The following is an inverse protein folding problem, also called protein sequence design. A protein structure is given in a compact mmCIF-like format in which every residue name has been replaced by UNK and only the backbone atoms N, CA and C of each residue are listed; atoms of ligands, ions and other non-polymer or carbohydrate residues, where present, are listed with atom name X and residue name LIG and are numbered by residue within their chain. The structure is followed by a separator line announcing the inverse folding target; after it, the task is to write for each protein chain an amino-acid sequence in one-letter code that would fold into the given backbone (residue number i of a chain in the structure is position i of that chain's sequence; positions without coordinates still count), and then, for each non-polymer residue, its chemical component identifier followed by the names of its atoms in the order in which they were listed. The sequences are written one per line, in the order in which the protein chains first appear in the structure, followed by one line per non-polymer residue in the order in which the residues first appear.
data_IF_076479818590
#
_entry.id   IF_076479818590
#
_cell.length_a   1.000
_cell.length_b   1.000
_cell.length_c   1.000
_cell.angle_alpha   90.00
_cell.angle_beta   90.00
_cell.angle_gamma   90.00
#
_symmetry.space_group_name_H-M   'P 1'
#
loop_
_entity.id
_entity.type
_entity.pdbx_description
1 polymer ?
#
# COMPACT_ATOMS: atom_id res chain seq x y z
N UNK A 1 -45.27 15.60 -0.81
CA UNK A 1 -44.58 15.51 0.14
C UNK A 1 -43.29 14.40 -0.49
N UNK A 2 -42.13 15.39 -1.36
CA UNK A 2 -41.01 14.94 -1.30
C UNK A 2 -39.59 15.48 -0.58
N UNK A 3 -38.98 15.22 -0.10
CA UNK A 3 -37.65 15.65 0.48
C UNK A 3 -36.32 15.02 1.31
N UNK A 4 -36.08 14.36 -0.21
CA UNK A 4 -34.50 13.92 0.43
C UNK A 4 -33.93 14.03 -0.97
N UNK A 5 -32.86 14.58 -0.69
CA UNK A 5 -31.85 14.96 -2.08
C UNK A 5 -31.45 16.19 -2.05
N UNK A 6 -30.46 16.48 -0.82
CA UNK A 6 -29.53 17.78 -0.26
C UNK A 6 -28.28 16.76 -0.03
N UNK A 7 -27.85 15.73 0.86
CA UNK A 7 -26.81 15.43 1.68
C UNK A 7 -25.42 15.35 0.55
N UNK A 8 -25.93 14.69 -0.85
CA UNK A 8 -24.40 14.30 -1.50
C UNK A 8 -24.05 15.37 -2.19
N UNK A 9 -23.97 16.27 -2.18
CA UNK A 9 -23.89 17.58 -3.02
C UNK A 9 -22.26 18.18 -2.60
N UNK A 10 -22.39 18.18 -0.98
CA UNK A 10 -21.48 19.29 -0.13
C UNK A 10 -20.19 18.21 -0.43
N UNK A 11 -19.99 17.33 -0.21
CA UNK A 11 -19.08 15.77 -0.33
C UNK A 11 -18.16 16.28 -1.08
N UNK A 12 -19.65 15.98 -2.27
CA UNK A 12 -18.72 15.90 -4.17
C UNK A 12 -18.18 17.30 -4.12
N UNK A 13 -18.56 18.25 -3.62
CA UNK A 13 -18.36 19.97 -3.88
C UNK A 13 -16.98 20.06 -2.88
N UNK A 14 -16.76 19.37 -1.89
CA UNK A 14 -15.37 19.64 -1.39
C UNK A 14 -14.64 18.66 -1.71
N UNK A 15 -14.62 17.31 -2.08
CA UNK A 15 -13.80 16.24 -3.05
C UNK A 15 -13.18 17.09 -3.87
N UNK A 16 -14.21 17.88 -4.73
CA UNK A 16 -13.99 18.32 -5.93
C UNK A 16 -13.29 19.52 -6.02
N UNK A 17 -13.37 20.21 -4.68
CA UNK A 17 -12.19 21.45 -4.58
C UNK A 17 -11.48 21.01 -4.15
N UNK A 18 -11.30 20.11 -3.31
CA UNK A 18 -9.95 19.65 -3.15
C UNK A 18 -9.03 18.92 -4.20
N UNK A 19 -9.80 18.14 -5.10
CA UNK A 19 -9.22 17.95 -6.20
C UNK A 19 -8.51 18.91 -7.19
N UNK A 20 -8.84 20.08 -7.11
CA UNK A 20 -8.94 21.37 -8.38
C UNK A 20 -7.86 21.83 -7.55
N UNK A 21 -7.67 22.08 -6.04
CA UNK A 21 -6.69 22.82 -5.41
C UNK A 21 -5.64 22.28 -5.27
N UNK A 22 -5.38 20.84 -5.37
CA UNK A 22 -4.82 19.96 -5.34
C UNK A 22 -3.73 20.01 -7.03
N UNK A 23 -5.27 20.26 -8.22
CA UNK A 23 -4.13 20.11 -9.99
C UNK A 23 -3.60 21.45 -9.69
N UNK A 24 -4.24 22.61 -8.98
CA UNK A 24 -3.48 23.78 -8.98
C UNK A 24 -2.18 23.63 -8.38
N UNK A 25 -1.68 22.86 -7.40
CA UNK A 25 -0.78 22.88 -6.49
C UNK A 25 0.79 22.29 -7.51
N UNK A 26 0.09 21.01 -8.28
CA UNK A 26 0.53 20.53 -8.98
C UNK A 26 1.58 21.26 -10.36
N UNK A 27 0.84 22.22 -10.76
CA UNK A 27 0.74 22.78 -12.05
C UNK A 27 2.46 23.71 -11.72
N UNK A 28 2.40 24.19 -10.65
CA UNK A 28 3.30 24.94 -10.16
C UNK A 28 4.72 24.36 -9.37
N UNK A 29 4.74 22.81 -9.07
CA UNK A 29 5.97 22.30 -8.57
C UNK A 29 6.46 21.48 -9.52
N UNK A 30 5.79 21.32 -11.23
CA UNK A 30 6.44 20.63 -12.23
C UNK A 30 7.98 21.48 -12.50
N UNK A 31 8.45 22.69 -12.24
CA UNK A 31 9.40 23.73 -12.45
C UNK A 31 10.30 23.65 -11.39
N UNK A 32 9.95 23.24 -10.19
CA UNK A 32 10.87 22.99 -8.94
C UNK A 32 11.90 22.04 -8.77
N UNK A 33 13.05 21.96 -8.47
CA UNK A 33 14.27 21.19 -7.81
C UNK A 33 13.62 20.08 -6.48
N UNK A 34 14.15 19.23 -6.97
CA UNK A 34 14.05 18.55 -4.96
C UNK A 34 14.12 19.50 -4.27
N UNK A 35 15.49 20.20 -3.91
CA UNK A 35 15.76 20.95 -3.14
C UNK A 35 14.36 22.21 -2.59
N UNK A 36 13.92 22.86 -4.02
CA UNK A 36 13.56 23.89 -3.74
C UNK A 36 12.06 23.35 -2.93
N UNK A 37 11.47 21.70 -3.46
CA UNK A 37 10.57 21.33 -2.91
C UNK A 37 10.33 21.22 -1.68
N UNK A 38 11.72 20.44 -1.55
CA UNK A 38 12.29 20.30 0.27
C UNK A 38 12.06 21.71 1.28
N UNK A 39 12.45 22.71 0.65
CA UNK A 39 12.81 24.09 0.96
C UNK A 39 11.32 24.50 1.50
N UNK A 40 10.36 24.79 0.36
CA UNK A 40 8.83 24.64 0.20
C UNK A 40 8.02 24.21 1.60
N UNK A 41 8.48 22.66 1.92
CA UNK A 41 7.98 22.26 2.67
C UNK A 41 8.10 22.12 4.23
N UNK A 42 9.40 22.32 4.14
CA UNK A 42 10.50 23.27 5.30
C UNK A 42 9.64 23.92 6.19
N UNK A 43 9.27 25.17 5.19
CA UNK A 43 8.88 26.30 4.88
C UNK A 43 7.11 26.82 5.91
N UNK A 44 6.41 25.61 5.16
CA UNK A 44 5.22 25.42 5.79
C UNK A 44 4.83 24.19 6.93
N UNK A 45 5.69 23.21 7.09
CA UNK A 45 6.22 22.80 8.74
C UNK A 45 6.43 23.68 9.64
N UNK A 46 7.76 25.01 9.24
CA UNK A 46 8.22 26.18 10.35
C UNK A 46 6.98 26.68 10.44
N UNK A 47 5.92 27.12 9.53
CA UNK A 47 4.86 27.93 9.88
C UNK A 47 3.72 27.51 10.67
N UNK A 48 3.37 25.60 9.99
CA UNK A 48 2.83 25.51 11.08
C UNK A 48 2.90 25.08 12.27
N UNK A 49 4.28 24.79 12.77
CA UNK A 49 4.92 24.59 14.16
C UNK A 49 4.41 25.97 14.82
N UNK A 50 4.73 27.38 14.61
CA UNK A 50 5.02 28.52 14.88
C UNK A 50 3.41 29.00 15.11
N UNK A 51 2.59 28.84 14.26
CA UNK A 51 1.06 28.90 14.38
C UNK A 51 0.04 28.91 15.67
N UNK A 52 -0.10 29.26 16.47
CA UNK A 52 -0.99 28.95 17.57
C UNK A 52 -2.48 28.62 16.73
N UNK A 53 -2.81 28.46 16.12
CA UNK A 53 -4.24 27.80 15.45
C UNK A 53 -3.59 26.24 14.70
N UNK A 54 -2.09 26.21 14.55
CA UNK A 54 -1.44 24.90 14.01
C UNK A 54 -1.13 23.90 15.56
N UNK A 55 0.42 23.62 15.69
CA UNK A 55 1.21 22.71 16.62
C UNK A 55 1.18 23.87 17.40
N UNK A 56 1.86 25.29 17.24
CA UNK A 56 1.68 26.90 18.45
C UNK A 56 3.11 26.12 19.31
N UNK A 57 3.78 25.72 18.93
CA UNK A 57 5.40 25.15 19.72
C UNK A 57 6.89 25.66 19.18
N UNK A 58 7.34 25.86 20.29
CA UNK A 58 9.09 25.85 19.84
C UNK A 58 9.58 24.82 19.26
N UNK A 59 11.03 25.16 18.62
CA UNK A 59 12.11 24.38 18.14
C UNK A 59 12.58 23.22 19.85
N UNK A 60 12.54 23.40 20.24
CA UNK A 60 12.96 22.84 21.70
C UNK A 60 11.58 22.06 22.26
N UNK A 61 10.52 22.49 22.58
CA UNK A 61 9.39 21.68 22.72
C UNK A 61 9.08 20.72 21.67
N UNK A 62 9.51 21.27 20.08
CA UNK A 62 9.43 19.68 19.25
C UNK A 62 10.55 19.12 19.17
N UNK A 63 11.82 19.26 20.07
CA UNK A 63 12.70 18.45 19.80
C UNK A 63 12.52 17.67 20.93
N UNK A 64 11.90 17.74 22.23
CA UNK A 64 11.43 17.16 22.96
C UNK A 64 10.61 15.88 22.80
N UNK A 65 9.35 16.40 21.96
CA UNK A 65 8.48 15.98 21.55
C UNK A 65 8.22 14.68 20.41
N UNK A 66 9.62 14.88 19.78
CA UNK A 66 9.81 13.89 18.72
C UNK A 66 10.98 12.97 18.84
N UNK A 67 11.85 13.23 19.57
CA UNK A 67 13.24 12.70 20.30
C UNK A 67 14.14 13.07 19.45
N UNK A 68 14.04 13.89 18.84
CA UNK A 68 15.29 14.40 17.93
C UNK A 68 15.50 15.27 18.57
N UNK A 69 17.07 15.75 18.47
CA UNK A 69 17.95 16.68 18.64
C UNK A 69 17.67 17.84 17.82
N UNK A 70 18.38 19.42 18.58
CA UNK A 70 18.03 20.50 18.28
C UNK A 70 18.83 21.01 16.71
N UNK A 71 19.84 20.09 16.44
CA UNK A 71 20.52 20.77 15.12
C UNK A 71 19.95 19.85 13.72
N UNK A 72 19.17 18.04 13.91
CA UNK A 72 18.76 18.39 12.55
C UNK A 72 17.12 19.15 12.57
N UNK A 73 16.82 19.45 13.56
CA UNK A 73 15.88 20.58 13.06
C UNK A 73 15.83 21.35 12.62
N UNK A 74 16.90 21.86 13.32
CA UNK A 74 17.19 23.66 12.58
C UNK A 74 17.60 23.49 11.33
N UNK A 75 19.01 22.20 11.00
CA UNK A 75 18.82 22.16 9.57
C UNK A 75 18.01 22.03 8.69
N UNK A 76 17.17 20.68 8.97
CA UNK A 76 15.68 20.59 8.03
C UNK A 76 15.09 21.89 7.74
N UNK A 77 14.43 22.92 8.63
CA UNK A 77 14.02 24.23 8.79
C UNK A 77 14.82 25.08 7.53
N UNK A 78 16.28 24.80 7.89
CA UNK A 78 17.08 25.76 6.74
C UNK A 78 17.27 25.48 5.24
N UNK A 79 17.59 24.02 5.31
CA UNK A 79 17.94 23.58 4.25
C UNK A 79 16.65 22.56 3.53
N UNK A 80 15.70 22.23 4.34
CA UNK A 80 14.43 21.25 3.46
C UNK A 80 15.10 20.14 3.24
N UNK A 81 15.75 19.44 3.83
CA UNK A 81 16.73 18.28 3.86
C UNK A 81 16.23 17.55 5.20
N UNK A 82 15.47 16.37 5.13
CA UNK A 82 15.34 15.12 6.04
C UNK A 82 15.09 14.19 5.81
N UNK A 83 15.51 13.03 6.57
CA UNK A 83 15.01 11.31 6.22
C UNK A 83 13.40 11.34 6.42
N UNK A 84 12.68 10.60 5.87
CA UNK A 84 11.64 9.76 5.60
C UNK A 84 10.88 9.53 7.14
N UNK A 85 11.94 8.78 7.83
CA UNK A 85 12.06 8.43 9.41
C UNK A 85 11.28 10.03 10.18
N UNK A 86 12.69 10.71 9.92
CA UNK A 86 12.67 11.79 11.12
C UNK A 86 11.72 13.06 10.17
N UNK A 87 11.21 12.85 9.08
CA UNK A 87 9.53 13.45 9.20
C UNK A 87 8.45 13.23 9.70
N UNK A 88 8.53 11.14 9.51
CA UNK A 88 7.35 10.88 10.32
C UNK A 88 7.27 11.54 11.85
N UNK A 89 8.67 11.52 12.17
CA UNK A 89 8.66 11.87 13.54
C UNK A 89 8.48 13.11 14.38
N UNK A 90 8.77 13.92 12.87
CA UNK A 90 8.27 15.70 13.48
C UNK A 90 6.86 16.01 13.15
N UNK A 91 6.25 14.97 12.04
CA UNK A 91 4.78 15.22 11.63
C UNK A 91 3.65 14.54 12.87
N UNK A 92 4.21 13.56 13.84
CA UNK A 92 3.82 12.64 14.98
C UNK A 92 3.61 13.74 15.79
N UNK A 93 4.53 14.30 16.01
CA UNK A 93 4.88 15.17 17.13
C UNK A 93 3.96 16.57 16.90
N UNK A 94 4.07 17.17 15.95
CA UNK A 94 2.58 17.64 15.58
C UNK A 94 1.38 17.56 15.23
N UNK A 95 0.89 15.92 15.36
CA UNK A 95 0.28 15.36 15.45
C UNK A 95 -1.30 15.72 14.10
N UNK A 96 -0.19 15.94 12.90
CA UNK A 96 -0.22 15.74 11.82
C UNK A 96 -0.05 14.59 10.93
N UNK A 97 0.50 13.84 11.82
CA UNK A 97 0.93 12.45 10.48
C UNK A 97 -0.13 11.85 9.52
N UNK A 98 -1.08 11.81 9.84
CA UNK A 98 -2.28 11.41 8.82
C UNK A 98 -2.15 12.25 7.70
N UNK A 99 -1.77 13.56 7.30
CA UNK A 99 -2.26 14.47 6.57
C UNK A 99 -0.63 13.64 5.22
N UNK A 100 0.87 13.06 5.76
CA UNK A 100 1.58 12.53 5.39
C UNK A 100 1.11 10.63 4.58
N UNK A 101 0.12 9.96 5.01
CA UNK A 101 -0.08 8.99 4.80
C UNK A 101 -1.51 9.06 4.21
N UNK A 102 -2.12 9.85 3.75
CA UNK A 102 -2.91 10.59 2.62
C UNK A 102 -2.55 10.93 1.46
N UNK A 103 -0.89 11.52 1.44
CA UNK A 103 0.11 11.67 0.67
C UNK A 103 -0.70 10.60 -0.84
N UNK A 104 -0.70 10.05 -0.65
CA UNK A 104 -0.53 8.53 -2.22
C UNK A 104 -2.62 8.40 -2.08
N UNK A 105 -3.17 8.46 -3.20
CA UNK A 105 -4.32 7.80 -3.12
C UNK A 105 -4.52 6.84 -3.20
N UNK A 106 -5.45 6.40 -2.04
CA UNK A 106 -6.09 5.02 -2.31
C UNK A 106 -6.64 4.57 -3.69
N UNK A 107 -5.79 3.77 -4.15
CA UNK A 107 -6.43 2.84 -5.25
C UNK A 107 -7.69 2.14 -5.16
N UNK A 108 -8.86 2.46 -5.80
CA UNK A 108 -9.66 1.98 -5.70
C UNK A 108 -9.79 0.73 -6.06
N UNK A 109 -9.41 0.11 -5.70
CA UNK A 109 -9.18 -1.01 -6.80
C UNK A 109 -10.48 -1.87 -6.83
N UNK A 110 -11.16 -2.48 -8.01
CA UNK A 110 -12.17 -2.80 -8.06
C UNK A 110 -12.74 -4.21 -7.10
N UNK A 111 -13.34 -4.44 -6.72
CA UNK A 111 -13.55 -5.68 -5.80
C UNK A 111 -13.63 -6.58 -7.28
N UNK A 112 -12.82 -8.33 -6.91
CA UNK A 112 -12.86 -9.17 -7.18
C UNK A 112 -14.69 -9.81 -7.58
N UNK A 113 -15.18 -9.19 -7.54
CA UNK A 113 -17.02 -9.34 -7.33
C UNK A 113 -17.32 -8.71 -8.21
N UNK A 114 -16.57 -7.43 -8.67
CA UNK A 114 -16.99 -6.23 -9.46
C UNK A 114 -16.37 -6.71 -10.81
N UNK A 115 -14.76 -7.07 -10.56
CA UNK A 115 -14.52 -8.18 -12.12
C UNK A 115 -14.90 -8.57 -12.69
N UNK A 116 -15.96 -9.84 -11.74
CA UNK A 116 -16.67 -11.07 -11.81
C UNK A 116 -18.15 -10.33 -12.57
N UNK A 117 -18.43 -9.68 -11.67
CA UNK A 117 -19.53 -9.00 -12.29
C UNK A 117 -20.16 -8.71 -13.87
N UNK A 118 -18.50 -7.87 -14.03
CA UNK A 118 -18.62 -7.04 -15.75
C UNK A 118 -18.19 -7.97 -16.15
N UNK A 119 -17.48 -9.25 -16.08
CA UNK A 119 -17.21 -10.37 -17.31
C UNK A 119 -19.25 -10.93 -17.37
N UNK A 120 -19.51 -11.32 -16.00
CA UNK A 120 -21.08 -11.55 -16.06
C UNK A 120 -21.77 -10.81 -17.25
N UNK A 121 -21.55 -9.95 -17.01
CA UNK A 121 -22.56 -9.07 -18.04
C UNK A 121 -22.43 -8.73 -19.30
N UNK A 122 -20.63 -8.87 -19.93
CA UNK A 122 -19.93 -9.03 -20.93
C UNK A 122 -20.65 -10.57 -21.81
N UNK A 123 -20.50 -11.45 -20.89
CA UNK A 123 -20.76 -13.04 -21.54
C UNK A 123 -22.48 -13.53 -21.43
N UNK A 124 -23.15 -12.51 -21.53
CA UNK A 124 -24.70 -12.72 -21.68
C UNK A 124 -24.94 -13.04 -23.20
N UNK A 125 -24.60 -14.25 -23.29
CA UNK A 125 -25.14 -14.58 -24.09
C UNK A 125 -26.45 -14.36 -24.73
N UNK A 126 -26.86 -13.73 -26.04
CA UNK A 126 -27.62 -13.74 -26.46
C UNK A 126 -28.18 -14.84 -27.42
N UNK A 127 -29.39 -15.33 -26.69
CA UNK A 127 -29.52 -16.77 -27.47
C UNK A 127 -29.94 -16.45 -28.36
N UNK A 128 -30.28 -17.57 -29.57
CA UNK A 128 -30.09 -17.26 -30.67
C UNK A 128 -31.88 -17.48 -30.93
N UNK A 129 -32.89 -16.79 -31.37
CA UNK A 129 -33.68 -17.14 -31.57
C UNK A 129 -34.60 -18.92 -31.66
N UNK A 130 -35.35 -19.71 -30.94
CA UNK A 130 -35.83 -20.57 -31.64
C UNK A 130 -36.31 -21.01 -32.94
N UNK A 131 -35.50 -21.92 -33.93
CA UNK A 131 -36.36 -21.77 -34.84
C UNK A 131 -37.62 -22.98 -34.33
N UNK A 132 -38.30 -22.45 -34.86
CA UNK A 132 -40.00 -23.80 -34.90
C UNK A 132 -39.35 -25.44 -35.23
N UNK A 133 -39.51 -25.86 -34.26
CA UNK A 133 -39.33 -27.49 -34.12
C UNK A 133 -39.73 -27.86 -34.84
N UNK A 134 -38.97 -28.73 -35.96
CA UNK A 134 -39.43 -30.10 -37.33
C UNK A 134 -39.64 -30.62 -35.88
N UNK A 135 -41.33 -31.25 -36.12
CA UNK A 135 -41.70 -32.38 -35.73
C UNK A 135 -41.53 -33.85 -36.95
N UNK A 136 -40.08 -34.35 -36.63
CA UNK A 136 -39.62 -35.47 -37.11
C UNK A 136 -39.86 -36.33 -35.73
N UNK A 137 -40.61 -37.17 -36.25
CA UNK A 137 -40.93 -38.43 -35.35
C UNK A 137 -39.90 -39.57 -35.41
N UNK A 138 -39.36 -39.28 -34.11
CA UNK A 138 -37.97 -39.69 -33.47
C UNK A 138 -38.08 -41.38 -33.12
N UNK A 139 -38.03 -42.52 -33.39
CA UNK A 139 -37.54 -43.49 -33.38
C UNK A 139 -36.66 -43.56 -32.19
N UNK A 140 -37.20 -44.31 -31.11
CA UNK A 140 -36.04 -44.43 -29.82
C UNK A 140 -34.94 -45.61 -30.61
N UNK A 141 -34.07 -44.71 -30.57
CA UNK A 141 -32.38 -45.71 -30.55
C UNK A 141 -32.22 -45.47 -28.94
N UNK A 142 -32.22 -46.36 -28.14
CA UNK A 142 -31.31 -46.30 -27.42
C UNK A 142 -30.03 -45.90 -26.78
N UNK A 143 -29.74 -45.05 -25.94
CA UNK A 143 -28.35 -44.34 -26.22
C UNK A 143 -27.82 -44.92 -24.94
N UNK A 144 -26.35 -45.55 -25.32
CA UNK A 144 -25.70 -46.21 -24.44
C UNK A 144 -25.22 -45.55 -22.87
N UNK A 145 -25.61 -45.93 -21.66
CA UNK A 145 -24.94 -45.24 -20.52
C UNK A 145 -22.97 -44.27 -20.67
N UNK A 146 -23.64 -43.26 -20.37
CA UNK A 146 -22.56 -41.74 -20.19
C UNK A 146 -21.19 -42.52 -19.57
N UNK A 147 -20.00 -42.66 -19.74
CA UNK A 147 -18.90 -42.50 -19.01
C UNK A 147 -18.34 -41.99 -17.91
N UNK A 148 -18.26 -42.16 -16.41
CA UNK A 148 -17.96 -41.87 -15.07
C UNK A 148 -16.09 -41.16 -15.73
N UNK A 149 -16.57 -39.47 -15.79
CA UNK A 149 -14.78 -39.18 -15.20
C UNK A 149 -14.33 -39.64 -14.14
N UNK A 150 -12.91 -40.32 -13.99
CA UNK A 150 -12.47 -40.47 -13.06
C UNK A 150 -11.40 -39.40 -13.07
N UNK A 151 -11.73 -38.32 -11.94
CA UNK A 151 -10.71 -37.37 -10.89
C UNK A 151 -9.81 -37.92 -10.49
N UNK A 152 -8.69 -37.53 -11.63
CA UNK A 152 -7.16 -37.83 -11.13
C UNK A 152 -6.56 -36.56 -9.99
N UNK A 153 -6.21 -36.95 -9.26
CA UNK A 153 -5.98 -36.18 -8.14
C UNK A 153 -4.44 -35.64 -8.68
N UNK A 154 -4.24 -34.21 -8.89
CA UNK A 154 -3.03 -33.86 -9.93
C UNK A 154 -1.55 -33.55 -9.51
N UNK A 155 -1.67 -34.59 -8.65
CA UNK A 155 -0.06 -34.40 -7.77
C UNK A 155 -0.04 -35.95 -6.88
N UNK A 156 -0.54 -37.23 -7.38
CA UNK A 156 -0.74 -38.31 -6.47
C UNK A 156 0.40 -38.90 -6.58
N UNK A 157 1.47 -38.69 -5.48
CA UNK A 157 3.15 -39.54 -5.27
C UNK A 157 3.58 -38.62 -5.99
N UNK A 158 3.72 -37.10 -6.33
CA UNK A 158 4.81 -36.46 -6.71
C UNK A 158 5.35 -35.69 -5.24
N UNK A 159 4.50 -35.45 -4.49
CA UNK A 159 5.31 -34.74 -2.96
C UNK A 159 5.47 -35.64 -2.13
N UNK A 160 6.76 -36.19 -1.81
CA UNK A 160 6.93 -37.25 -0.76
C UNK A 160 7.35 -36.01 0.69
N UNK A 161 6.24 -36.15 1.68
CA UNK A 161 6.60 -35.35 2.85
C UNK A 161 7.28 -36.14 3.56
N UNK A 162 8.78 -35.92 3.92
CA UNK A 162 9.59 -36.37 4.94
C UNK A 162 8.96 -36.79 6.76
N UNK A 163 9.41 -37.64 7.18
CA UNK A 163 8.76 -38.38 8.14
C UNK A 163 8.63 -37.05 9.48
N UNK A 164 9.66 -36.53 9.74
CA UNK A 164 10.39 -35.11 10.21
C UNK A 164 9.99 -33.94 9.97
N UNK A 165 9.21 -33.34 9.58
CA UNK A 165 8.42 -32.27 9.08
C UNK A 165 8.12 -31.61 10.13
N UNK A 166 7.03 -32.40 11.37
CA UNK A 166 7.15 -31.55 12.65
C UNK A 166 8.08 -30.82 13.28
N UNK A 167 9.78 -31.66 13.51
CA UNK A 167 10.51 -31.64 14.20
C UNK A 167 11.58 -30.73 13.34
N UNK A 168 11.83 -30.65 12.09
CA UNK A 168 12.73 -29.88 11.39
C UNK A 168 12.71 -28.34 11.40
N UNK A 169 13.96 -27.89 12.20
CA UNK A 169 14.05 -26.62 12.24
C UNK A 169 13.02 -26.04 13.59
N UNK A 170 12.68 -26.89 14.70
CA UNK A 170 12.44 -26.36 16.32
C UNK A 170 13.44 -26.17 16.41
N UNK A 171 14.88 -25.94 16.64
CA UNK A 171 15.72 -25.03 17.77
C UNK A 171 16.03 -23.64 17.09
N UNK A 172 15.89 -23.63 15.48
CA UNK A 172 16.01 -22.37 15.06
C UNK A 172 14.77 -21.53 15.30
N UNK A 173 13.47 -21.96 15.14
CA UNK A 173 12.26 -21.54 15.76
C UNK A 173 12.09 -20.91 17.38
N UNK A 174 12.86 -21.77 18.11
CA UNK A 174 13.00 -21.66 19.11
C UNK A 174 13.88 -20.66 19.49
N UNK A 175 14.94 -20.78 19.28
CA UNK A 175 16.35 -19.36 19.13
C UNK A 175 15.76 -18.25 19.15
N UNK A 176 14.53 -18.24 18.06
CA UNK A 176 14.00 -17.08 17.38
C UNK A 176 13.20 -16.37 18.53
N UNK A 177 12.43 -17.36 19.35
CA UNK A 177 11.42 -16.77 20.16
C UNK A 177 12.19 -16.81 21.99
N UNK A 178 12.83 -17.70 21.99
CA UNK A 178 13.66 -17.58 23.29
C UNK A 178 15.18 -16.31 23.60
N UNK A 179 14.64 -15.91 22.40
CA UNK A 179 15.54 -14.52 22.42
C UNK A 179 17.33 -14.61 22.78
N UNK A 180 17.78 -15.39 22.53
CA UNK A 180 19.27 -15.63 22.63
C UNK A 180 19.85 -15.04 20.83
N UNK A 181 19.29 -13.67 20.81
CA UNK A 181 20.14 -13.06 19.31
C UNK A 181 21.24 -12.84 19.51
N UNK A 182 22.27 -13.82 19.66
CA UNK A 182 23.44 -13.86 18.99
C UNK A 182 23.98 -14.84 18.55
N UNK A 183 24.79 -14.74 17.46
CA UNK A 183 24.93 -16.23 16.59
C UNK A 183 24.12 -16.94 15.52
N UNK A 184 22.95 -16.36 14.59
CA UNK A 184 22.54 -17.36 13.90
C UNK A 184 23.69 -17.93 12.90
N UNK A 185 23.30 -19.09 11.93
CA UNK A 185 24.07 -19.81 11.49
C UNK A 185 24.69 -18.88 10.48
N UNK A 186 26.20 -18.18 10.38
CA UNK A 186 26.97 -18.33 9.38
C UNK A 186 26.21 -17.36 8.30
N UNK A 187 25.98 -16.20 7.98
CA UNK A 187 26.56 -15.09 6.97
C UNK A 187 27.20 -14.25 7.68
N UNK A 188 28.93 -14.46 7.07
CA UNK A 188 29.39 -14.15 7.23
C UNK A 188 29.85 -13.22 6.31
N UNK A 189 29.47 -11.70 6.29
CA UNK A 189 29.94 -10.49 5.42
C UNK A 189 31.04 -10.20 5.72
N UNK A 190 31.93 -10.92 4.94
CA UNK A 190 33.80 -10.09 5.04
C UNK A 190 33.68 -8.81 4.65
N UNK A 191 33.68 -7.99 5.71
CA UNK A 191 33.68 -6.59 5.85
C UNK A 191 35.89 -6.52 4.82
N UNK A 192 35.93 -6.50 3.85
CA UNK A 192 37.32 -6.19 3.97
C UNK A 192 37.93 -5.13 3.76
N UNK A 193 38.48 -4.80 4.85
CA UNK A 193 39.01 -3.66 6.28
C UNK A 193 40.00 -3.07 5.62
N UNK A 194 40.80 -3.29 3.91
CA UNK A 194 41.73 -2.97 3.21
C UNK A 194 41.58 -1.73 2.04
N UNK A 195 40.61 -0.88 2.77
CA UNK A 195 40.20 0.66 1.82
C UNK A 195 40.79 1.96 2.29
N UNK A 196 41.36 2.15 3.44
CA UNK A 196 42.61 2.96 3.77
C UNK A 196 43.26 3.83 2.17
N UNK A 197 42.54 4.12 1.32
CA UNK A 197 43.31 4.82 0.34
C UNK A 197 44.01 6.34 0.92
N UNK A 198 45.13 6.69 0.09
CA UNK A 198 46.55 7.54 0.60
C UNK A 198 45.79 8.50 1.31
N UNK A 199 46.07 9.86 2.47
CA UNK A 199 46.01 10.56 2.99
C UNK A 199 46.80 11.46 2.05
N UNK A 200 46.41 12.58 1.16
CA UNK A 200 46.76 13.83 0.62
C UNK A 200 45.62 14.90 0.76
#
# INVERSE_FOLDING_TARGET
MRTYGSGKTIISLLAQLCSFNRLMIVTELSHLTDKEVGLRIAGQLRAWRIDPRGAGMTLDELSRRSGMGLTPLRRFEKTGGITLRNLIALMRAMGMLGQLVDLIPAVEAESPMEILERERRSKQRKRAPRAPKKEGRLMALEAPEAPQMKRFGFLAGQIRLPDDVDTMGSDVIQALFEGDAATGPGYQVSLDEDSRGPTL
#
